data_IF_280459189513
#
_entry.id   IF_280459189513
#
_cell.length_a   1.000
_cell.length_b   1.000
_cell.length_c   1.000
_cell.angle_alpha   90.00
_cell.angle_beta   90.00
_cell.angle_gamma   90.00
#
_symmetry.space_group_name_H-M   'P 1'
#
loop_
_entity.id
_entity.type
_entity.pdbx_description
1 polymer ?
#
# COMPACT_ATOMS: atom_id res chain seq x y z
N UNK A 1 9.26 29.23 -4.60
CA UNK A 1 7.93 29.02 -4.49
C UNK A 1 7.12 29.06 -2.99
N UNK A 2 5.82 29.52 -2.99
CA UNK A 2 5.24 29.33 -1.81
C UNK A 2 5.09 28.03 -1.10
N UNK A 3 4.93 27.76 0.05
CA UNK A 3 4.18 26.75 0.54
C UNK A 3 3.12 25.64 -0.22
N UNK A 4 1.94 27.21 -0.38
CA UNK A 4 0.66 26.24 -0.79
C UNK A 4 0.66 26.16 -2.06
N UNK A 5 1.72 26.74 -2.97
CA UNK A 5 1.81 26.25 -4.02
C UNK A 5 2.53 25.00 -4.50
N UNK A 6 3.59 24.58 -3.51
CA UNK A 6 4.11 23.29 -3.15
C UNK A 6 2.98 22.35 -3.61
N UNK A 7 2.10 22.53 -2.07
CA UNK A 7 1.12 21.26 -1.58
C UNK A 7 0.15 21.43 -2.98
N UNK A 8 -0.23 22.51 -3.62
CA UNK A 8 -1.20 22.60 -4.43
C UNK A 8 -0.67 21.70 -6.32
N UNK A 9 0.52 21.77 -6.19
CA UNK A 9 1.53 21.39 -7.25
C UNK A 9 1.79 19.04 -6.67
N UNK A 10 1.51 19.33 -5.46
CA UNK A 10 2.07 17.37 -5.55
C UNK A 10 0.40 17.25 -5.75
N UNK A 11 -0.31 17.78 -5.45
CA UNK A 11 -2.26 17.32 -5.44
C UNK A 11 -2.08 17.12 -6.75
N UNK A 12 -1.92 17.86 -7.52
CA UNK A 12 -2.12 18.46 -9.07
C UNK A 12 -1.78 16.58 -9.87
N UNK A 13 0.10 16.47 -9.17
CA UNK A 13 0.66 15.24 -10.04
C UNK A 13 0.32 14.33 -9.61
N UNK A 14 -0.56 13.99 -8.02
CA UNK A 14 -0.97 12.96 -7.69
C UNK A 14 -2.38 12.26 -8.45
N UNK A 15 -3.36 13.37 -8.27
CA UNK A 15 -4.63 13.21 -8.59
C UNK A 15 -4.56 12.67 -10.42
N UNK A 16 -3.57 13.35 -11.34
CA UNK A 16 -3.22 13.21 -12.91
C UNK A 16 -2.68 11.52 -12.92
N UNK A 17 -1.66 11.40 -12.45
CA UNK A 17 -1.46 10.40 -12.05
C UNK A 17 -2.34 8.85 -11.74
N UNK A 18 -3.10 9.13 -10.80
CA UNK A 18 -3.92 8.20 -10.60
C UNK A 18 -5.12 8.30 -11.23
N UNK A 19 -5.53 8.94 -11.96
CA UNK A 19 -6.71 9.02 -12.79
C UNK A 19 -6.03 8.30 -14.11
N UNK A 20 -5.06 8.85 -14.70
CA UNK A 20 -4.35 7.90 -15.64
C UNK A 20 -4.11 6.98 -15.31
N UNK A 21 -3.41 6.03 -14.79
CA UNK A 21 -3.19 4.56 -14.05
C UNK A 21 -4.58 3.73 -14.07
N UNK A 22 -5.09 4.76 -13.48
CA UNK A 22 -6.68 3.59 -13.25
C UNK A 22 -7.22 2.98 -14.84
N UNK A 23 -7.43 5.06 -15.56
CA UNK A 23 -7.92 4.37 -16.66
C UNK A 23 -7.17 3.25 -17.75
N UNK A 24 -5.82 3.72 -18.05
CA UNK A 24 -5.24 3.08 -18.53
C UNK A 24 -5.30 1.04 -18.36
N UNK A 25 -4.91 1.01 -16.84
CA UNK A 25 -5.11 -0.32 -16.58
C UNK A 25 -6.31 -0.51 -16.38
N UNK A 26 -6.97 0.14 -16.39
CA UNK A 26 -8.61 -0.46 -15.92
C UNK A 26 -8.57 -0.87 -14.23
N UNK A 27 -8.46 -0.07 -13.29
CA UNK A 27 -8.05 -0.50 -12.11
C UNK A 27 -9.00 0.23 -11.28
N UNK A 28 -9.95 -0.22 -10.34
CA UNK A 28 -10.85 0.42 -9.52
C UNK A 28 -10.10 -0.08 -8.09
N UNK A 29 -10.37 1.69 -7.41
CA UNK A 29 -9.43 1.96 -6.23
C UNK A 29 -10.61 1.24 -5.73
N UNK A 30 -9.64 0.54 -4.73
CA UNK A 30 -9.80 0.02 -2.94
C UNK A 30 -8.84 0.53 -2.01
N UNK A 31 -9.72 0.02 -0.36
CA UNK A 31 -9.21 0.77 0.63
C UNK A 31 -8.29 -0.21 0.74
N UNK A 32 -7.04 -0.26 1.19
CA UNK A 32 -5.47 -1.19 1.58
C UNK A 32 -6.42 -0.75 3.51
N UNK A 33 -5.60 -1.66 4.37
CA UNK A 33 -4.90 -1.50 5.25
C UNK A 33 -3.59 -0.93 5.59
N UNK A 34 -3.66 -0.19 6.74
CA UNK A 34 -2.68 0.59 6.90
C UNK A 34 -1.77 -0.78 7.95
N UNK A 35 -2.29 -1.49 8.47
CA UNK A 35 -2.01 -2.85 9.15
C UNK A 35 -2.66 -3.86 9.55
N UNK A 36 -1.97 -4.88 9.47
CA UNK A 36 -2.56 -6.34 9.76
C UNK A 36 -2.05 -7.00 10.91
N UNK A 37 -2.98 -7.98 11.34
CA UNK A 37 -2.99 -8.57 12.46
C UNK A 37 -1.34 -9.92 11.75
N UNK A 38 -0.17 -9.84 12.96
CA UNK A 38 1.05 -10.74 12.85
C UNK A 38 0.39 -11.82 12.95
N UNK A 39 1.37 -13.04 11.71
CA UNK A 39 1.05 -14.26 11.65
C UNK A 39 0.03 -14.23 11.01
N UNK A 40 -0.25 -13.55 10.32
CA UNK A 40 -1.34 -13.87 9.26
C UNK A 40 -1.40 -14.47 7.65
N UNK A 41 0.75 -14.21 8.09
CA UNK A 41 1.20 -13.92 6.47
C UNK A 41 0.87 -13.11 4.93
N UNK A 42 -0.37 -11.98 5.53
CA UNK A 42 -0.63 -10.63 4.73
C UNK A 42 0.64 -10.09 4.65
N UNK A 43 0.82 -9.69 5.36
CA UNK A 43 2.35 -8.82 5.40
C UNK A 43 3.44 -9.56 4.67
N UNK A 44 4.32 -8.20 4.51
CA UNK A 44 4.80 -8.31 3.03
C UNK A 44 6.45 -8.49 3.96
N UNK A 45 7.42 -9.61 3.76
CA UNK A 45 8.80 -9.45 4.71
C UNK A 45 9.62 -9.20 4.28
N UNK A 46 9.95 -7.71 2.79
CA UNK A 46 10.96 -8.02 2.05
C UNK A 46 11.74 -8.87 1.34
N UNK A 47 13.22 -8.67 2.52
CA UNK A 47 14.26 -9.07 2.76
C UNK A 47 14.13 -10.11 3.62
N UNK A 48 13.50 -10.14 4.51
CA UNK A 48 12.95 -10.94 5.77
C UNK A 48 14.12 -10.19 6.37
N UNK A 49 14.85 -9.27 6.56
CA UNK A 49 15.56 -9.11 7.87
C UNK A 49 14.72 -7.40 8.52
N UNK A 50 14.07 -6.69 7.78
CA UNK A 50 13.42 -5.31 8.04
C UNK A 50 12.29 -5.66 9.26
N UNK A 51 12.57 -4.82 10.71
CA UNK A 51 11.44 -4.85 11.51
C UNK A 51 10.33 -3.98 10.50
N UNK A 52 8.86 -4.80 10.84
CA UNK A 52 7.67 -4.45 10.89
C UNK A 52 7.72 -3.27 11.87
N UNK A 53 6.90 -1.94 12.37
CA UNK A 53 6.12 -2.06 13.28
C UNK A 53 5.41 -2.12 13.68
N UNK A 54 4.93 -2.62 14.92
CA UNK A 54 4.46 -3.40 15.84
C UNK A 54 3.62 -2.94 16.80
N UNK A 55 2.42 -2.99 17.11
CA UNK A 55 1.85 -2.41 18.37
C UNK A 55 0.53 -3.46 18.86
N UNK A 56 0.51 -3.41 20.36
CA UNK A 56 -0.71 -4.41 20.84
C UNK A 56 -1.64 -3.53 20.69
N UNK A 57 -3.04 -4.62 19.74
CA UNK A 57 -4.01 -3.99 20.26
C UNK A 57 -5.35 -3.94 21.48
N UNK A 58 -5.73 -3.37 22.24
CA UNK A 58 -6.47 -3.77 23.42
C UNK A 58 -7.70 -4.35 23.70
N UNK A 59 -8.11 -3.99 21.90
CA UNK A 59 -9.88 -4.57 22.72
C UNK A 59 -9.58 -6.11 21.79
N UNK A 60 -8.37 -6.37 21.15
CA UNK A 60 -8.45 -8.10 20.28
C UNK A 60 -7.23 -8.96 21.72
N UNK A 61 -7.56 -8.30 23.07
CA UNK A 61 -6.29 -9.29 24.23
C UNK A 61 -4.77 -8.79 24.02
N UNK A 62 -4.52 -7.59 23.44
CA UNK A 62 -3.38 -6.94 23.28
C UNK A 62 -2.28 -8.30 22.20
N UNK A 63 -3.55 -8.72 21.24
CA UNK A 63 -3.15 -9.30 19.89
C UNK A 63 -2.02 -8.07 19.05
N UNK A 64 -1.33 -8.47 18.68
CA UNK A 64 -0.44 -7.94 17.95
C UNK A 64 -0.57 -7.32 16.34
N UNK A 65 -0.70 -6.26 15.96
CA UNK A 65 -0.51 -5.65 14.76
C UNK A 65 0.72 -5.15 14.43
N UNK A 66 0.90 -4.81 13.15
CA UNK A 66 2.20 -4.96 12.38
C UNK A 66 1.83 -3.44 11.20
N UNK A 67 2.16 -2.70 11.25
CA UNK A 67 1.97 -1.87 9.67
C UNK A 67 2.73 -2.24 8.90
N UNK A 68 2.06 -2.12 7.32
CA UNK A 68 2.34 -2.98 6.71
C UNK A 68 3.40 -2.40 5.90
N UNK A 69 4.64 -3.05 5.04
CA UNK A 69 5.64 -3.08 4.24
C UNK A 69 5.29 -2.74 3.06
N UNK A 70 4.13 -3.93 2.68
CA UNK A 70 3.88 -3.94 1.00
C UNK A 70 2.22 -4.20 1.18
N UNK A 71 1.79 -4.04 -0.04
CA UNK A 71 0.76 -4.73 0.03
C UNK A 71 0.74 -6.20 -1.18
N UNK A 72 1.56 -6.25 -1.49
CA UNK A 72 1.82 -7.08 -2.40
C UNK A 72 0.91 -8.82 -2.10
N UNK A 73 1.00 -9.43 -1.15
CA UNK A 73 0.62 -10.68 -0.92
C UNK A 73 -1.13 -10.07 -0.64
N UNK A 74 -1.53 -9.34 0.21
CA UNK A 74 -2.46 -8.87 0.25
C UNK A 74 -4.02 -8.34 -1.00
N UNK A 75 -3.01 -7.79 -1.91
CA UNK A 75 -3.43 -7.10 -3.53
C UNK A 75 -3.74 -8.57 -3.75
N UNK A 76 -3.13 -9.67 -3.97
CA UNK A 76 -3.58 -11.17 -4.51
C UNK A 76 -4.62 -11.44 -3.88
N UNK A 77 -5.00 -11.59 -2.53
CA UNK A 77 -6.02 -12.23 -1.68
C UNK A 77 -7.28 -11.19 -2.27
N UNK A 78 -7.04 -9.94 -2.17
CA UNK A 78 -8.23 -9.10 -2.53
C UNK A 78 -8.87 -9.32 -3.82
N UNK A 79 -8.15 -9.32 -5.17
CA UNK A 79 -8.13 -9.65 -6.77
C UNK A 79 -9.12 -11.34 -6.65
N UNK A 80 -8.69 -11.84 -5.97
CA UNK A 80 -9.56 -13.42 -5.59
C UNK A 80 -11.01 -12.63 -4.76
N UNK A 81 -10.86 -12.14 -4.22
CA UNK A 81 -12.10 -12.08 -2.71
C UNK A 81 -13.38 -11.29 -3.59
N UNK A 82 -12.83 -10.62 -4.27
CA UNK A 82 -13.82 -9.72 -5.14
C UNK A 82 -14.51 -9.93 -6.65
N UNK A 83 -13.67 -11.49 -6.87
CA UNK A 83 -14.15 -11.70 -8.47
C UNK A 83 -13.48 -11.04 -9.53
N UNK A 84 -12.19 -10.50 -9.59
CA UNK A 84 -12.27 -9.39 -10.27
C UNK A 84 -12.31 -9.91 -11.70
N UNK A 85 -12.95 -9.33 -12.77
CA UNK A 85 -13.14 -9.64 -14.40
C UNK A 85 -11.70 -9.60 -14.68
N UNK A 86 -11.20 -11.06 -15.01
CA UNK A 86 -9.87 -10.95 -16.57
C UNK A 86 -9.75 -9.78 -16.88
N UNK A 87 -9.03 -9.01 -17.29
CA UNK A 87 -8.23 -7.49 -17.86
C UNK A 87 -8.83 -6.38 -17.21
N UNK A 88 -9.38 -6.70 -16.06
CA UNK A 88 -9.34 -5.62 -15.00
C UNK A 88 -8.66 -5.54 -13.39
N UNK A 89 -8.40 -4.55 -12.85
CA UNK A 89 -7.88 -5.28 -11.68
C UNK A 89 -8.06 -3.76 -10.50
N UNK A 90 -7.14 -4.05 -9.61
CA UNK A 90 -7.26 -2.69 -8.34
C UNK A 90 -6.38 -2.24 -8.03
N UNK A 91 -6.15 -1.14 -7.66
CA UNK A 91 -5.51 0.19 -7.04
C UNK A 91 -5.79 0.32 -5.81
N UNK A 92 -4.99 1.06 -5.10
CA UNK A 92 -4.90 1.60 -3.84
C UNK A 92 -3.96 2.29 -3.59
N UNK A 93 -3.85 3.36 -2.25
CA UNK A 93 -3.13 4.65 -2.05
C UNK A 93 -2.73 3.83 -0.67
N UNK A 94 -1.29 3.25 -1.35
CA UNK A 94 -0.29 2.53 0.43
C UNK A 94 -0.07 3.49 0.93
N UNK A 95 0.43 3.04 2.06
CA UNK A 95 0.86 4.02 2.81
C UNK A 95 1.88 3.23 3.87
N UNK A 96 2.96 2.95 4.33
CA UNK A 96 3.71 2.46 5.08
C UNK A 96 5.12 2.87 6.05
N UNK A 97 5.46 2.11 7.19
CA UNK A 97 6.45 3.10 7.81
C UNK A 97 7.48 1.67 7.61
N UNK A 98 8.68 2.23 7.26
CA UNK A 98 9.74 1.30 7.07
C UNK A 98 10.88 1.67 7.96
N UNK A 99 10.97 1.54 9.23
CA UNK A 99 12.01 2.25 10.74
C UNK A 99 13.27 1.73 10.24
N UNK A 100 13.87 0.49 9.51
CA UNK A 100 15.00 -0.10 9.35
C UNK A 100 15.54 0.32 8.07
N UNK A 101 15.00 1.28 6.76
CA UNK A 101 15.39 2.08 5.92
C UNK A 101 17.14 2.86 5.88
N UNK A 102 17.57 2.44 5.19
CA UNK A 102 18.35 3.59 5.21
C UNK A 102 18.77 5.13 4.39
N UNK A 103 18.23 5.66 5.12
CA UNK A 103 18.08 7.11 4.82
C UNK A 103 18.86 7.72 3.82
N UNK A 104 18.11 8.56 3.00
CA UNK A 104 19.15 9.23 1.80
C UNK A 104 17.41 10.37 0.58
N UNK A 105 18.79 10.81 0.11
CA UNK A 105 17.83 12.00 -0.76
C UNK A 105 16.69 11.27 -1.34
N UNK A 106 16.59 10.06 -1.56
CA UNK A 106 15.64 8.99 -2.27
C UNK A 106 14.69 7.90 -1.19
N UNK A 107 15.36 7.97 0.09
CA UNK A 107 15.07 6.95 0.98
C UNK A 107 14.48 7.36 2.32
N UNK A 108 13.09 7.16 2.68
CA UNK A 108 12.07 7.74 3.44
C UNK A 108 11.75 6.78 4.16
N UNK A 109 11.68 6.89 5.53
CA UNK A 109 10.99 5.76 6.86
C UNK A 109 9.29 5.82 6.32
N UNK A 110 8.73 6.80 5.41
CA UNK A 110 7.58 7.34 5.30
C UNK A 110 7.38 6.73 4.23
N UNK A 111 6.60 5.79 3.50
CA UNK A 111 6.56 5.13 1.94
C UNK A 111 4.94 5.70 1.65
N UNK A 112 5.16 6.17 0.43
CA UNK A 112 3.52 6.15 -0.21
C UNK A 112 3.82 5.53 -1.39
N UNK A 113 2.70 4.70 -2.10
CA UNK A 113 2.79 4.02 -3.41
C UNK A 113 1.41 3.97 -4.25
N UNK A 114 1.10 3.84 -5.09
CA UNK A 114 0.02 3.58 -6.05
C UNK A 114 0.29 2.16 -6.09
N UNK A 115 -0.37 1.16 -4.89
CA UNK A 115 0.18 -0.11 -5.10
C UNK A 115 -1.03 -0.63 -5.45
N UNK A 116 -1.04 -1.20 -6.91
CA UNK A 116 -1.57 -2.05 -8.12
C UNK A 116 -1.61 -3.29 -8.27
N UNK A 117 -2.57 -4.17 -8.89
CA UNK A 117 -2.57 -5.49 -9.44
C UNK A 117 -3.34 -6.03 -10.39
N UNK A 118 -3.53 -6.59 -11.25
CA UNK A 118 -4.46 -7.06 -11.96
C UNK A 118 -4.94 -8.43 -11.89
N UNK A 119 -6.29 -8.95 -12.13
CA UNK A 119 -6.58 -10.12 -12.30
C UNK A 119 -5.77 -10.44 -13.58
N UNK A 120 -5.46 -11.95 -13.83
CA UNK A 120 -4.83 -12.77 -14.84
C UNK A 120 -6.12 -13.23 -15.37
N UNK A 121 -5.98 -13.37 -16.92
CA UNK A 121 -7.32 -14.76 -16.99
C UNK A 121 -5.97 -16.04 -16.71
N UNK A 122 -6.86 -16.95 -16.12
CA UNK A 122 -6.70 -18.15 -15.76
C UNK A 122 -6.37 -19.29 -17.10
#
# INVERSE_FOLDING_TARGET
MDLKQTELGIKQIKDFFQMNLSSELRLRRVTAPLFVLQGMGINDDLNGVERAVTFPIKDLGDAKAEVVHSLAKWKRLTLADYNIEPGYGIYTDMNAIRADEELGNLHSLYVDQWDWGKGYQS
#
